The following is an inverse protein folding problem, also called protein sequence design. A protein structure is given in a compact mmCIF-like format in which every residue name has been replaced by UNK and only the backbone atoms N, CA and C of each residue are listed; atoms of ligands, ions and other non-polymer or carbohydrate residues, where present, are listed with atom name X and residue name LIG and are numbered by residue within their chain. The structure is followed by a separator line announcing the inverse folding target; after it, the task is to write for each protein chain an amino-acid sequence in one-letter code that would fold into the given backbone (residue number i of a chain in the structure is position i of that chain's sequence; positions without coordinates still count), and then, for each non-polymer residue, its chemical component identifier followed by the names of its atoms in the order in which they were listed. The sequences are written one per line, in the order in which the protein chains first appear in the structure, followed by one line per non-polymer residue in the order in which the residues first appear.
data_IF_011095691114
#
_entry.id   IF_011095691114
#
_cell.length_a   1.000
_cell.length_b   1.000
_cell.length_c   1.000
_cell.angle_alpha   90.00
_cell.angle_beta   90.00
_cell.angle_gamma   90.00
#
_symmetry.space_group_name_H-M   'P 1'
#
loop_
_entity.id
_entity.type
_entity.pdbx_description
1 polymer ?
#
# COMPACT_ATOMS: atom_id res chain seq x y z
N UNK A 1 -3.53 -6.89 -22.43
CA UNK A 1 -2.42 -7.38 -21.67
C UNK A 1 -2.10 -6.10 -21.05
N UNK A 2 -1.74 -5.67 -19.99
CA UNK A 2 -1.29 -4.19 -19.26
C UNK A 2 -0.12 -4.75 -19.25
N UNK A 3 0.85 -3.30 -19.95
CA UNK A 3 2.37 -3.29 -19.65
C UNK A 3 1.98 -1.86 -18.66
N UNK A 4 3.37 -2.02 -17.85
CA UNK A 4 3.43 -0.53 -16.79
C UNK A 4 4.78 -0.44 -17.15
N UNK A 5 5.40 1.27 -17.09
CA UNK A 5 6.91 1.40 -17.52
C UNK A 5 7.55 0.93 -15.72
N UNK A 6 8.89 0.44 -16.07
CA UNK A 6 9.87 0.33 -14.88
C UNK A 6 9.73 1.93 -14.19
N UNK A 7 9.65 1.47 -12.65
CA UNK A 7 9.41 3.20 -11.91
C UNK A 7 10.85 3.26 -11.50
N UNK A 8 11.09 4.80 -11.89
CA UNK A 8 12.25 5.44 -11.36
C UNK A 8 12.38 6.55 -10.56
N UNK A 9 12.57 6.57 -9.22
CA UNK A 9 11.98 7.58 -8.35
C UNK A 9 13.07 8.70 -7.78
N UNK A 10 12.20 9.63 -7.62
CA UNK A 10 13.04 10.78 -7.09
C UNK A 10 14.17 10.77 -5.93
N UNK A 11 15.72 10.49 -5.88
CA UNK A 11 16.38 10.20 -4.81
C UNK A 11 15.98 11.30 -3.91
N UNK A 12 16.38 12.70 -4.21
CA UNK A 12 16.05 13.74 -3.05
C UNK A 12 15.14 13.71 -2.39
N UNK A 13 13.79 13.66 -2.95
CA UNK A 13 12.26 13.03 -2.06
C UNK A 13 12.29 12.25 -1.37
N UNK A 14 12.66 11.07 -1.99
CA UNK A 14 13.17 9.95 -0.99
C UNK A 14 13.81 10.22 -0.04
N UNK A 15 15.17 10.95 -0.10
CA UNK A 15 15.54 11.07 1.08
C UNK A 15 14.41 11.60 2.37
N UNK A 16 13.90 12.71 1.99
CA UNK A 16 13.29 14.08 2.50
C UNK A 16 12.03 12.59 3.32
N UNK A 17 11.57 12.02 2.38
CA UNK A 17 10.32 11.10 2.74
C UNK A 17 10.75 9.95 4.16
N UNK A 18 11.56 9.50 4.18
CA UNK A 18 12.88 8.55 5.07
C UNK A 18 13.08 9.50 6.07
N UNK A 19 13.50 10.68 6.01
CA UNK A 19 14.04 11.23 6.93
C UNK A 19 12.59 12.46 8.17
N UNK A 20 10.97 12.14 7.47
CA UNK A 20 9.84 12.39 7.77
C UNK A 20 9.62 10.93 8.36
N UNK A 21 9.78 9.49 7.53
CA UNK A 21 9.10 8.18 8.22
C UNK A 21 9.80 8.39 9.76
N UNK A 22 11.48 8.57 9.85
CA UNK A 22 12.21 8.49 11.01
C UNK A 22 11.10 9.16 12.23
N UNK A 23 11.04 10.93 12.22
CA UNK A 23 10.56 11.79 12.91
C UNK A 23 9.01 11.37 13.11
N UNK A 24 8.45 11.12 12.23
CA UNK A 24 6.84 10.16 12.48
C UNK A 24 6.72 8.92 13.56
N UNK A 25 7.69 8.38 12.71
CA UNK A 25 7.71 6.83 14.42
C UNK A 25 6.47 6.17 13.76
N UNK A 26 7.08 4.61 14.04
CA UNK A 26 5.26 3.94 13.52
C UNK A 26 4.24 3.95 14.35
N UNK A 27 3.42 3.38 13.78
CA UNK A 27 1.90 2.96 14.50
C UNK A 27 2.13 2.47 15.76
N UNK A 28 1.46 3.07 17.05
CA UNK A 28 1.17 2.25 17.91
C UNK A 28 0.23 1.19 18.21
N UNK A 29 1.23 -0.18 17.81
CA UNK A 29 0.39 -1.04 18.20
C UNK A 29 -0.49 -1.40 19.47
N UNK A 30 -1.86 -2.03 19.41
CA UNK A 30 -1.99 -2.34 21.08
C UNK A 30 -2.03 -3.66 20.86
N UNK A 31 -2.25 -4.20 22.37
CA UNK A 31 -2.32 -5.53 22.35
C UNK A 31 -3.34 -6.85 21.64
N UNK A 32 -4.36 -6.39 21.35
CA UNK A 32 -4.79 -6.44 20.95
C UNK A 32 -4.88 -6.75 19.10
N UNK A 33 -4.15 -5.53 18.68
CA UNK A 33 -3.55 -5.56 17.56
C UNK A 33 -2.66 -6.68 17.12
N UNK A 34 -1.53 -7.19 18.06
CA UNK A 34 -1.07 -8.20 17.81
C UNK A 34 -1.78 -9.24 18.48
N UNK A 35 -2.52 -9.76 18.87
CA UNK A 35 -3.23 -10.86 19.28
C UNK A 35 -4.02 -11.50 17.90
N UNK A 36 -4.39 -10.72 16.85
CA UNK A 36 -4.76 -10.82 15.99
C UNK A 36 -3.98 -11.12 14.83
N UNK A 37 -2.59 -10.50 15.12
CA UNK A 37 -1.78 -10.81 13.65
C UNK A 37 -0.63 -12.12 13.93
N UNK A 38 -0.73 -12.07 14.84
CA UNK A 38 0.50 -13.51 15.52
C UNK A 38 -0.90 -14.68 15.12
N UNK A 39 -1.95 -14.92 15.44
CA UNK A 39 -2.26 -16.27 14.79
C UNK A 39 -2.66 -16.45 13.50
N UNK A 40 -3.28 -14.80 12.64
CA UNK A 40 -3.64 -14.99 11.16
C UNK A 40 -1.92 -15.34 10.42
N UNK A 41 -0.85 -14.88 11.31
CA UNK A 41 0.33 -15.57 10.54
C UNK A 41 0.61 -17.03 10.23
N UNK A 42 0.25 -17.47 11.84
CA UNK A 42 0.20 -19.09 11.64
C UNK A 42 -0.92 -19.71 10.49
N UNK A 43 -1.75 -19.28 10.94
CA UNK A 43 -3.31 -19.74 9.91
C UNK A 43 -2.81 -19.88 8.14
N UNK A 44 -1.65 -18.55 8.07
CA UNK A 44 -0.93 -18.62 6.61
C UNK A 44 0.13 -19.45 6.53
N UNK A 45 0.65 -20.34 7.22
CA UNK A 45 2.12 -20.91 7.45
C UNK A 45 2.95 -19.96 7.63
N UNK A 46 3.09 -18.50 7.65
CA UNK A 46 4.62 -17.75 7.50
C UNK A 46 4.81 -17.32 8.72
N UNK A 47 6.24 -16.88 8.50
CA UNK A 47 6.77 -16.42 9.80
C UNK A 47 6.15 -15.54 10.83
N UNK A 48 5.76 -16.03 12.04
CA UNK A 48 4.90 -15.59 13.19
C UNK A 48 6.48 -14.25 13.66
N UNK A 49 5.98 -13.38 12.89
CA UNK A 49 6.76 -12.07 13.56
C UNK A 49 5.79 -10.88 13.39
N UNK A 50 4.54 -10.91 14.49
CA UNK A 50 3.55 -9.84 14.31
C UNK A 50 3.27 -8.47 13.44
N UNK A 51 3.40 -7.61 13.97
CA UNK A 51 3.21 -6.43 13.24
C UNK A 51 4.35 -5.72 13.39
N UNK A 52 4.71 -4.71 12.47
CA UNK A 52 6.01 -3.90 12.36
C UNK A 52 6.55 -3.07 13.40
N UNK A 53 7.88 -3.54 14.07
CA UNK A 53 8.10 -3.15 15.41
C UNK A 53 9.35 -1.65 15.21
N UNK A 54 10.00 -2.16 14.24
CA UNK A 54 11.28 -1.20 13.56
C UNK A 54 11.01 -0.43 12.26
N UNK A 55 11.90 0.31 11.91
CA UNK A 55 11.79 1.05 10.71
C UNK A 55 12.99 0.73 10.45
N UNK A 56 12.94 -0.11 9.04
CA UNK A 56 14.32 -0.49 8.42
C UNK A 56 15.09 0.95 7.49
N UNK A 57 16.35 0.49 7.58
CA UNK A 57 17.25 1.30 6.80
C UNK A 57 17.23 1.85 5.37
N UNK A 58 17.05 2.95 4.62
CA UNK A 58 16.61 3.16 3.24
C UNK A 58 17.78 2.57 2.84
N UNK A 59 17.19 1.95 1.35
CA UNK A 59 17.59 1.33 0.79
C UNK A 59 18.34 1.98 -0.26
N UNK A 60 19.86 1.69 -0.84
CA UNK A 60 20.34 2.39 -2.07
C UNK A 60 19.50 2.46 -3.49
N UNK A 61 19.58 2.64 -4.37
CA UNK A 61 18.84 2.66 -5.91
C UNK A 61 18.92 0.91 -5.90
N UNK A 62 17.61 0.73 -6.77
CA UNK A 62 17.41 -1.07 -6.69
C UNK A 62 18.42 -1.19 -8.27
N UNK A 63 18.92 -2.41 -8.26
CA UNK A 63 19.86 -2.70 -8.87
C UNK A 63 18.31 -3.21 -10.03
N UNK A 64 18.98 -2.78 -11.24
CA UNK A 64 17.83 -2.78 -12.64
C UNK A 64 18.34 -4.09 -13.05
N UNK A 65 19.30 -4.92 -12.87
CA UNK A 65 19.82 -5.91 -13.63
C UNK A 65 19.27 -6.88 -12.85
N UNK A 66 18.70 -6.91 -11.80
CA UNK A 66 17.87 -7.82 -10.60
C UNK A 66 17.08 -8.02 -9.94
N UNK A 67 16.14 -6.71 -11.23
CA UNK A 67 14.73 -6.37 -11.17
C UNK A 67 14.18 -7.44 -11.60
N UNK A 68 12.92 -8.29 -10.95
CA UNK A 68 11.80 -9.04 -11.65
C UNK A 68 11.04 -8.09 -12.17
N UNK A 69 10.54 -6.80 -12.21
CA UNK A 69 9.79 -5.94 -12.63
C UNK A 69 9.41 -5.69 -11.31
N UNK A 70 8.40 -4.97 -11.66
CA UNK A 70 7.10 -3.92 -10.03
C UNK A 70 5.76 -4.32 -10.45
N UNK A 71 4.88 -3.67 -9.87
CA UNK A 71 3.45 -3.99 -9.73
C UNK A 71 3.19 -3.32 -10.97
N UNK A 72 1.82 -3.63 -11.88
CA UNK A 72 1.26 -3.29 -12.49
C UNK A 72 0.53 -1.88 -12.45
N UNK A 73 0.80 -0.85 -12.40
CA UNK A 73 0.48 0.66 -11.75
C UNK A 73 1.31 1.89 -12.51
N UNK A 74 0.29 2.57 -12.61
CA UNK A 74 0.87 3.71 -13.73
C UNK A 74 1.68 4.98 -12.68
N UNK A 75 1.59 4.60 -11.26
CA UNK A 75 2.99 5.43 -11.22
C UNK A 75 4.56 5.40 -11.77
N UNK A 76 4.90 4.11 -12.25
CA UNK A 76 5.78 4.07 -13.30
C UNK A 76 5.82 4.99 -14.49
N UNK A 77 4.39 5.46 -15.51
CA UNK A 77 4.76 6.81 -16.45
C UNK A 77 4.77 7.72 -15.79
N UNK A 78 3.79 8.08 -14.56
CA UNK A 78 4.20 9.03 -13.97
C UNK A 78 5.69 9.35 -13.36
N UNK A 79 6.74 8.74 -12.85
CA UNK A 79 8.05 8.55 -12.56
C UNK A 79 8.85 9.24 -13.72
N UNK A 80 8.79 8.88 -14.98
CA UNK A 80 9.09 9.30 -16.49
C UNK A 80 8.51 10.93 -16.75
N UNK A 81 7.88 11.47 -16.09
CA UNK A 81 7.32 12.71 -16.05
C UNK A 81 7.72 13.94 -15.46
N UNK A 82 8.09 13.25 -14.54
CA UNK A 82 7.69 14.07 -13.04
C UNK A 82 9.01 13.75 -12.13
N UNK A 83 9.79 14.61 -11.44
CA UNK A 83 10.10 14.29 -9.75
C UNK A 83 9.10 13.53 -9.15
N UNK A 84 9.29 11.84 -8.64
CA UNK A 84 7.83 11.29 -8.24
C UNK A 84 8.76 10.33 -7.18
N UNK A 85 8.18 10.31 -5.81
CA UNK A 85 8.45 9.11 -4.69
C UNK A 85 6.87 8.34 -4.64
N UNK A 86 7.34 7.59 -4.15
CA UNK A 86 6.29 6.24 -3.39
C UNK A 86 6.82 5.80 -2.17
N UNK A 87 6.39 6.07 -1.18
CA UNK A 87 6.38 5.15 0.35
C UNK A 87 5.76 3.93 0.70
N UNK A 88 6.14 3.53 1.28
CA UNK A 88 5.50 2.25 2.01
C UNK A 88 5.19 2.28 3.42
N UNK A 89 4.02 1.83 4.00
CA UNK A 89 4.10 2.50 5.97
C UNK A 89 2.95 1.12 6.16
N UNK A 90 3.45 0.63 7.33
CA UNK A 90 2.95 -0.31 7.96
C UNK A 90 1.25 -0.26 8.22
N UNK A 91 0.17 -0.71 7.58
CA UNK A 91 -1.05 -0.59 7.28
C UNK A 91 -1.72 -1.70 7.26
N UNK A 92 -1.27 -3.15 7.31
CA UNK A 92 -1.54 -4.46 7.29
C UNK A 92 -0.87 -5.30 7.79
N UNK A 93 -1.01 -6.45 8.31
CA UNK A 93 -0.50 -7.60 8.83
C UNK A 93 0.58 -8.61 8.01
N UNK A 94 1.92 -7.99 8.15
CA UNK A 94 2.77 -9.04 7.51
C UNK A 94 2.51 -10.40 6.97
N UNK A 95 3.36 -10.72 5.70
CA UNK A 95 3.15 -12.19 5.84
C UNK A 95 2.19 -12.58 4.72
N UNK A 96 0.77 -11.87 4.77
CA UNK A 96 0.45 -12.16 3.71
C UNK A 96 0.49 -12.36 2.31
N UNK A 97 0.15 -13.06 1.37
CA UNK A 97 0.16 -13.51 -0.22
C UNK A 97 -0.02 -11.97 -1.11
N UNK A 98 -0.94 -11.33 -0.89
CA UNK A 98 -0.75 -10.14 -1.85
C UNK A 98 -2.14 -10.04 -2.33
N UNK A 99 -2.92 -9.31 -2.82
CA UNK A 99 -4.22 -9.55 -3.53
C UNK A 99 -4.68 -11.06 -3.07
N UNK A 100 -5.31 -11.15 -2.11
CA UNK A 100 -5.94 -12.37 -1.31
C UNK A 100 -6.32 -11.86 -0.39
N UNK A 101 -7.87 -12.66 0.18
CA UNK A 101 -8.79 -12.16 1.41
C UNK A 101 -8.00 -11.88 2.55
N UNK A 102 -6.88 -12.71 2.65
CA UNK A 102 -6.18 -12.80 3.89
C UNK A 102 -5.97 -11.22 4.46
N UNK A 103 -5.30 -10.95 3.15
CA UNK A 103 -4.79 -9.20 3.39
C UNK A 103 -5.75 -8.08 3.37
N UNK A 104 -7.28 -8.82 3.04
CA UNK A 104 -8.45 -7.79 3.40
C UNK A 104 -8.68 -7.90 4.87
N UNK A 105 -8.05 -8.97 5.71
CA UNK A 105 -8.11 -9.03 7.23
C UNK A 105 -8.04 -7.48 8.09
N UNK A 106 -6.37 -7.07 7.98
CA UNK A 106 -6.75 -6.09 8.37
C UNK A 106 -7.25 -4.32 7.99
N UNK A 107 -7.26 -4.38 6.71
CA UNK A 107 -8.53 -3.39 6.07
C UNK A 107 -9.91 -3.19 7.09
N UNK A 108 -10.37 -3.82 7.64
CA UNK A 108 -11.45 -4.31 7.92
C UNK A 108 -11.40 -3.60 9.42
N UNK A 109 -9.71 -3.19 10.78
CA UNK A 109 -9.94 -3.76 11.61
C UNK A 109 -8.62 -2.11 11.91
N UNK A 110 -8.72 -1.86 13.09
CA UNK A 110 -7.75 -0.28 13.95
C UNK A 110 -6.20 -0.82 13.21
N UNK A 111 -6.10 -1.41 13.28
CA UNK A 111 -4.38 -2.02 12.28
C UNK A 111 -4.27 -1.32 10.94
N UNK A 112 -5.47 -1.23 10.11
CA UNK A 112 -4.85 -0.13 8.81
C UNK A 112 -5.08 1.54 8.63
N UNK A 113 -5.98 1.48 9.93
CA UNK A 113 -6.91 3.04 9.95
C UNK A 113 -5.15 3.44 11.48
N UNK A 114 -4.49 3.07 12.02
CA UNK A 114 -3.32 3.24 12.76
C UNK A 114 -2.63 3.97 11.70
N UNK A 115 -1.49 2.48 10.70
CA UNK A 115 -1.31 2.72 9.95
C UNK A 115 -1.47 3.92 8.84
N UNK A 116 -2.70 3.70 8.18
CA UNK A 116 -2.66 4.56 6.83
C UNK A 116 -2.78 6.37 7.69
N UNK A 117 -3.42 6.40 9.00
CA UNK A 117 -3.05 7.82 9.86
C UNK A 117 -1.43 8.31 9.62
N UNK A 118 -1.05 7.36 10.36
CA UNK A 118 0.39 7.68 10.50
C UNK A 118 1.18 7.99 9.16
N UNK A 119 1.18 7.05 8.08
CA UNK A 119 1.41 7.62 6.85
C UNK A 119 1.13 8.68 6.24
N UNK A 120 -0.14 9.22 6.32
CA UNK A 120 -0.72 10.65 6.25
C UNK A 120 -0.18 11.08 6.77
N UNK A 121 0.22 11.16 7.90
CA UNK A 121 1.39 12.63 8.46
C UNK A 121 2.72 12.57 7.88
N UNK A 122 3.52 11.22 7.29
CA UNK A 122 4.35 11.29 6.74
C UNK A 122 3.95 12.00 5.38
N UNK A 123 3.48 11.72 4.63
CA UNK A 123 2.98 12.58 3.36
C UNK A 123 2.62 14.27 3.59
N UNK A 124 2.07 14.20 4.64
CA UNK A 124 1.82 15.86 4.79
C UNK A 124 3.06 16.72 5.23
N UNK A 125 4.07 15.83 5.70
CA UNK A 125 5.11 16.25 6.32
C UNK A 125 6.05 16.55 5.14
N UNK A 126 6.50 15.62 4.39
CA UNK A 126 7.23 15.82 2.81
C UNK A 126 6.20 16.62 2.01
N UNK A 127 5.07 17.19 2.00
CA UNK A 127 4.43 18.23 1.48
C UNK A 127 5.01 19.55 1.75
N UNK A 128 5.13 19.29 2.67
CA UNK A 128 5.11 20.91 3.79
C UNK A 128 6.92 21.16 3.26
N UNK A 129 7.48 20.30 3.77
CA UNK A 129 9.26 20.28 2.92
C UNK A 129 9.25 20.59 1.51
N UNK A 130 8.52 19.95 0.25
CA UNK A 130 8.28 20.15 -0.63
C UNK A 130 8.25 21.60 -0.80
N UNK A 131 7.00 22.15 -0.62
CA UNK A 131 6.34 23.80 -0.20
C UNK A 131 7.71 24.54 0.51
N UNK A 132 8.25 24.14 1.16
CA UNK A 132 8.87 24.85 1.93
C UNK A 132 10.37 25.33 2.18
N UNK A 133 10.99 24.30 1.42
CA UNK A 133 12.09 24.24 0.72
C UNK A 133 12.58 24.38 -0.77
N UNK A 134 12.74 25.05 -0.78
CA UNK A 134 12.67 25.46 -2.46
C UNK A 134 14.22 24.59 -3.16
N UNK A 135 15.05 24.56 -1.81
CA UNK A 135 16.40 23.81 -2.67
C UNK A 135 16.24 22.41 -2.90
N UNK A 136 15.06 21.19 -2.06
CA UNK A 136 14.69 20.48 -2.48
C UNK A 136 14.02 20.02 -3.64
N UNK A 137 13.16 20.92 -4.48
CA UNK A 137 12.74 21.05 -5.35
C UNK A 137 13.76 20.86 -7.02
N UNK A 138 14.75 21.91 -6.67
CA UNK A 138 16.11 21.82 -7.49
C UNK A 138 16.35 20.97 -7.47
N UNK A 139 16.84 20.15 -6.40
CA UNK A 139 17.62 19.34 -5.96
C UNK A 139 16.85 17.85 -6.69
N UNK A 140 15.36 17.99 -6.58
CA UNK A 140 14.29 17.10 -7.54
C UNK A 140 14.69 16.97 -8.86
N UNK A 141 14.27 18.51 -9.44
CA UNK A 141 14.56 18.13 -10.86
C UNK A 141 16.01 18.34 -11.31
N UNK A 142 17.02 18.60 -10.65
CA UNK A 142 18.55 18.30 -11.03
C UNK A 142 18.54 16.51 -11.36
N UNK A 143 17.80 15.81 -10.10
CA UNK A 143 18.00 14.14 -10.36
C UNK A 143 17.44 13.97 -11.64
N UNK A 144 16.03 14.55 -11.85
CA UNK A 144 15.12 14.06 -12.32
C UNK A 144 16.32 14.76 -14.07
N UNK A 145 16.81 15.32 -14.29
CA UNK A 145 16.93 15.93 -15.62
C UNK A 145 18.83 15.06 -16.38
N UNK A 146 19.26 15.10 -14.83
CA UNK A 146 20.98 14.61 -14.90
C UNK A 146 20.95 13.54 -14.81
N UNK A 147 20.13 12.57 -13.95
CA UNK A 147 20.56 10.94 -13.51
C UNK A 147 18.93 10.16 -14.22
N UNK A 148 17.18 10.74 -13.95
CA UNK A 148 16.75 9.76 -14.41
C UNK A 148 16.81 9.91 -15.88
N UNK A 149 16.10 10.59 -16.32
CA UNK A 149 15.98 11.00 -17.90
C UNK A 149 17.33 11.07 -18.81
N UNK A 150 18.77 11.16 -18.07
CA UNK A 150 20.02 11.22 -19.08
C UNK A 150 19.67 10.52 -20.22
N UNK A 151 19.63 9.13 -20.05
CA UNK A 151 19.87 7.98 -20.71
C UNK A 151 19.03 7.45 -21.66
N UNK A 152 17.06 7.77 -21.26
CA UNK A 152 16.20 7.68 -21.36
C UNK A 152 14.87 8.50 -21.18
N UNK A 153 14.52 8.50 -23.26
CA UNK A 153 13.23 9.02 -23.25
C UNK A 153 11.73 7.84 -22.89
N UNK A 154 10.94 8.80 -22.15
CA UNK A 154 9.85 8.13 -22.43
C UNK A 154 8.89 7.86 -23.00
N UNK A 155 8.07 6.62 -23.56
CA UNK A 155 7.48 6.72 -24.42
C UNK A 155 6.58 6.16 -24.01
N UNK A 156 5.14 6.46 -23.46
CA UNK A 156 3.72 6.24 -23.44
C UNK A 156 3.66 4.47 -23.94
N UNK A 157 3.19 4.17 -23.09
CA UNK A 157 2.46 1.96 -24.12
C UNK A 157 1.13 2.79 -24.41
N UNK A 158 0.54 3.34 -24.01
CA UNK A 158 -0.51 3.58 -24.88
C UNK A 158 -1.04 4.92 -25.57
N UNK A 159 -1.55 4.44 -26.84
CA UNK A 159 -1.70 5.45 -27.96
C UNK A 159 -2.55 6.33 -27.96
N UNK A 160 -2.68 8.20 -27.97
CA UNK A 160 -3.67 9.10 -28.12
C UNK A 160 -5.26 8.27 -28.79
N UNK A 161 -5.15 7.01 -29.26
CA UNK A 161 -6.48 6.67 -29.56
C UNK A 161 -7.28 5.59 -28.58
N UNK A 162 -6.16 5.27 -27.49
CA UNK A 162 -6.76 4.11 -26.64
C UNK A 162 -7.58 3.83 -25.75
N UNK A 163 -8.69 3.20 -25.91
CA UNK A 163 -9.51 3.35 -24.57
C UNK A 163 -9.75 2.29 -23.38
N UNK A 164 -9.65 2.68 -22.47
CA UNK A 164 -9.94 1.75 -21.45
C UNK A 164 -11.25 0.88 -21.29
N UNK A 165 -10.52 -0.63 -21.50
CA UNK A 165 -11.21 -1.60 -21.75
C UNK A 165 -13.00 -1.65 -20.75
N UNK A 166 -13.48 -0.70 -20.29
CA UNK A 166 -14.31 -1.03 -19.36
C UNK A 166 -15.39 -1.84 -19.87
N UNK A 167 -15.45 -2.63 -20.96
CA UNK A 167 -16.32 -4.15 -21.39
C UNK A 167 -15.62 -5.10 -20.73
N UNK A 168 -14.58 -4.87 -19.93
CA UNK A 168 -14.19 -6.45 -19.85
C UNK A 168 -14.43 -7.01 -18.63
N UNK A 169 -14.60 -5.97 -17.74
CA UNK A 169 -15.69 -6.51 -16.24
C UNK A 169 -17.05 -5.85 -16.24
N UNK A 170 -17.41 -5.91 -17.54
CA UNK A 170 -19.03 -5.29 -17.27
C UNK A 170 -20.04 -6.29 -16.83
N UNK A 171 -19.76 -7.63 -17.88
CA UNK A 171 -20.96 -8.93 -16.98
C UNK A 171 -20.76 -9.00 -15.40
N UNK A 172 -19.36 -9.06 -15.22
CA UNK A 172 -18.89 -9.67 -13.93
C UNK A 172 -19.66 -8.51 -12.77
N UNK A 173 -19.63 -7.48 -13.11
CA UNK A 173 -20.44 -6.36 -12.48
C UNK A 173 -21.55 -6.24 -12.22
N UNK A 174 -22.36 -6.14 -13.21
CA UNK A 174 -23.18 -6.51 -13.77
C UNK A 174 -24.49 -7.09 -12.57
N UNK A 175 -23.42 -8.49 -12.82
CA UNK A 175 -24.02 -9.53 -11.85
C UNK A 175 -24.10 -9.58 -10.35
N UNK A 176 -22.60 -9.05 -9.86
CA UNK A 176 -22.50 -8.98 -8.78
C UNK A 176 -22.21 -8.00 -7.56
N UNK A 177 -22.29 -5.92 -8.41
CA UNK A 177 -22.58 -5.30 -7.88
C UNK A 177 -23.92 -5.17 -7.23
N UNK A 178 -25.10 -5.61 -7.77
CA UNK A 178 -26.39 -5.46 -6.74
C UNK A 178 -25.72 -6.51 -5.65
N UNK A 179 -25.55 -7.27 -5.56
CA UNK A 179 -25.35 -8.59 -4.31
C UNK A 179 -24.81 -8.00 -3.54
N UNK A 180 -23.54 -7.38 -4.09
CA UNK A 180 -22.14 -6.79 -2.94
C UNK A 180 -23.27 -5.21 -1.96
N UNK A 181 -23.77 -4.67 -2.46
CA UNK A 181 -24.61 -3.75 -2.29
C UNK A 181 -24.74 -3.90 -1.10
N UNK A 182 -25.84 -4.86 -0.65
CA UNK A 182 -26.16 -4.94 0.75
C UNK A 182 -24.98 -5.11 1.96
N UNK A 183 -23.88 -5.29 1.76
CA UNK A 183 -22.70 -5.69 2.47
C UNK A 183 -21.73 -4.22 2.57
N UNK A 184 -22.48 -3.43 1.46
CA UNK A 184 -20.92 -2.15 1.92
C UNK A 184 -21.51 -1.44 3.25
N UNK A 185 -20.22 -0.78 3.93
CA UNK A 185 -20.02 -0.03 4.81
C UNK A 185 -21.46 1.14 5.37
N UNK A 186 -22.03 1.04 6.38
CA UNK A 186 -22.91 2.02 6.27
C UNK A 186 -23.13 3.28 7.46
N UNK A 187 -21.95 4.08 6.76
CA UNK A 187 -21.41 5.08 8.30
C UNK A 187 -22.74 5.98 9.07
N UNK A 188 -24.06 5.65 8.86
CA UNK A 188 -24.82 6.57 9.13
C UNK A 188 -25.49 5.86 10.56
N UNK A 189 -25.14 4.43 10.14
CA UNK A 189 -26.08 3.59 11.44
C UNK A 189 -24.70 3.27 12.40
N UNK A 190 -22.87 2.85 11.82
CA UNK A 190 -22.60 2.28 12.40
C UNK A 190 -21.50 2.98 12.45
N UNK A 191 -20.66 3.03 13.70
CA UNK A 191 -19.50 3.66 13.74
C UNK A 191 -18.38 3.17 13.18
N UNK A 192 -18.05 1.68 12.89
CA UNK A 192 -16.96 0.79 12.57
C UNK A 192 -17.74 -0.37 11.42
N UNK A 193 -16.94 -0.79 10.37
CA UNK A 193 -17.46 -1.88 9.44
C UNK A 193 -17.53 -3.08 10.66
N UNK A 194 -16.40 -3.22 11.57
CA UNK A 194 -16.60 -4.60 12.72
C UNK A 194 -18.30 -4.23 13.18
N UNK A 195 -18.52 -3.33 13.63
CA UNK A 195 -20.04 -3.37 14.17
C UNK A 195 -20.63 -3.36 13.67
N UNK A 196 -20.57 -3.17 11.98
CA UNK A 196 -21.61 -3.55 11.57
C UNK A 196 -22.25 -4.98 10.98
N UNK A 197 -20.23 -5.64 11.10
CA UNK A 197 -20.80 -7.25 10.82
C UNK A 197 -20.95 -8.02 12.41
N UNK A 198 -20.94 -7.26 13.51
CA UNK A 198 -21.41 -7.43 15.08
C UNK A 198 -20.01 -8.74 15.50
N UNK A 199 -18.73 -8.23 14.80
CA UNK A 199 -17.37 -8.85 14.88
C UNK A 199 -16.80 -8.01 16.09
N UNK A 200 -16.40 -8.66 17.41
CA UNK A 200 -15.69 -8.23 18.33
C UNK A 200 -14.04 -8.20 18.43
N UNK A 201 -13.89 -7.26 18.37
CA UNK A 201 -12.15 -6.91 17.78
C UNK A 201 -11.50 -6.73 19.61
N UNK A 202 -10.04 -8.33 19.49
CA UNK A 202 -9.69 -9.02 18.42
C UNK A 202 -10.62 -10.09 18.46
N UNK A 203 -10.87 -10.32 16.62
CA UNK A 203 -11.40 -11.67 17.36
C UNK A 203 -10.30 -13.11 16.59
N UNK A 204 -9.72 -13.59 17.36
CA UNK A 204 -9.26 -15.28 17.63
C UNK A 204 -9.48 -16.05 17.37
N UNK A 205 -9.32 -17.15 16.48
CA UNK A 205 -10.13 -18.86 16.84
C UNK A 205 -9.06 -19.35 17.60
N UNK A 206 -10.23 -20.05 18.75
CA UNK A 206 -9.66 -21.14 19.51
C UNK A 206 -9.16 -22.33 19.13
N UNK A 207 -9.88 -22.98 17.58
CA UNK A 207 -9.63 -23.69 17.56
C UNK A 207 -9.44 -23.75 15.75
N UNK A 208 -8.94 -24.51 15.18
CA UNK A 208 -8.28 -24.61 13.69
C UNK A 208 -9.84 -25.05 13.06
N UNK A 209 -9.84 -24.14 11.84
CA UNK A 209 -11.15 -24.77 10.96
C UNK A 209 -11.43 -26.46 10.97
N UNK A 210 -10.33 -27.26 10.64
CA UNK A 210 -10.42 -28.82 10.70
C UNK A 210 -10.89 -29.06 11.53
N UNK A 211 -11.32 -28.97 12.91
CA UNK A 211 -11.90 -28.88 13.99
C UNK A 211 -13.37 -28.96 14.09
N UNK A 212 -13.64 -27.79 13.48
CA UNK A 212 -14.99 -27.26 12.90
C UNK A 212 -15.42 -28.56 11.96
N UNK A 213 -16.32 -29.05 12.91
CA UNK A 213 -16.29 -30.74 12.06
C UNK A 213 -17.48 -29.75 10.56
N UNK A 214 -17.74 -30.56 9.73
CA UNK A 214 -18.36 -30.16 8.64
C UNK A 214 -20.48 -30.32 8.88
N UNK A 215 -20.66 -29.83 9.22
CA UNK A 215 -22.33 -29.75 9.66
C UNK A 215 -23.14 -29.10 8.24
#
# INVERSE_FOLDING_TARGET
MGAAYGRHFSKPVAEATYANIQAVGLPEWSEADQTLARPLQEELDVEVRGLADSIPELRGPVDLSRSLGGGSDDIGDVSWNMPTVTFRYPSNIPGGPGHNWANGIAMATPIAHKGAAKGAEVQARTLLDLLLKPELIDAAWTYFNEVQTAETEYIPFISETDQPAIWLNQEIMDRWRPQMREFYYDPTRFDSYLEQLGIEYPTVRTKPISDDGND
#
